data_IF_432885092687
#
_entry.id   IF_432885092687
#
_cell.length_a   1.000
_cell.length_b   1.000
_cell.length_c   1.000
_cell.angle_alpha   90.00
_cell.angle_beta   90.00
_cell.angle_gamma   90.00
#
_symmetry.space_group_name_H-M   'P 1'
#
loop_
_entity.id
_entity.type
_entity.pdbx_description
1 polymer ?
#
# COMPACT_ATOMS: atom_id res chain seq x y z
N UNK A 1 33.14 35.83 -36.80
CA UNK A 1 32.50 36.98 -36.36
C UNK A 1 31.29 36.27 -35.29
N UNK A 2 31.16 36.58 -34.18
CA UNK A 2 30.21 36.19 -33.23
C UNK A 2 28.51 36.37 -33.66
N UNK A 3 27.73 35.62 -33.82
CA UNK A 3 26.26 36.10 -33.82
C UNK A 3 25.86 36.54 -32.96
N UNK A 4 25.80 37.91 -33.04
CA UNK A 4 24.78 38.70 -32.05
C UNK A 4 23.42 38.88 -32.56
N UNK A 5 22.89 38.00 -32.37
CA UNK A 5 21.63 37.85 -32.56
C UNK A 5 20.43 38.22 -31.28
N UNK A 6 19.56 38.72 -31.16
CA UNK A 6 19.03 39.62 -30.53
C UNK A 6 18.07 38.44 -29.89
N UNK A 7 17.18 38.06 -28.86
CA UNK A 7 17.01 36.79 -27.92
C UNK A 7 15.25 37.10 -28.51
N UNK A 8 15.02 36.19 -29.51
CA UNK A 8 13.99 35.80 -30.22
C UNK A 8 13.86 37.13 -31.79
N UNK A 9 14.98 37.12 -32.40
CA UNK A 9 14.77 37.32 -33.58
C UNK A 9 14.81 35.85 -34.50
N UNK A 10 13.98 36.13 -35.56
CA UNK A 10 14.06 35.08 -37.00
C UNK A 10 15.35 35.14 -37.30
N UNK A 11 16.00 34.16 -38.16
CA UNK A 11 16.95 34.43 -39.03
C UNK A 11 16.98 34.57 -40.31
N UNK A 12 17.06 35.86 -40.78
CA UNK A 12 17.02 36.41 -42.15
C UNK A 12 17.80 35.93 -43.37
N UNK A 13 18.80 35.55 -42.98
CA UNK A 13 19.85 35.31 -44.29
C UNK A 13 20.36 33.73 -43.98
N UNK A 14 20.70 33.03 -45.15
CA UNK A 14 21.28 31.76 -45.40
C UNK A 14 21.83 31.58 -44.42
N UNK A 15 23.55 32.36 -44.29
CA UNK A 15 24.39 32.01 -43.46
C UNK A 15 24.06 31.73 -42.01
N UNK A 16 22.62 32.64 -41.11
CA UNK A 16 22.34 33.07 -40.34
C UNK A 16 21.56 31.51 -39.93
N UNK A 17 20.89 30.93 -40.81
CA UNK A 17 20.51 29.74 -40.29
C UNK A 17 21.18 28.57 -40.63
N UNK A 18 21.71 28.51 -41.49
CA UNK A 18 23.19 27.68 -41.61
C UNK A 18 24.00 27.66 -39.74
N UNK A 19 23.98 28.29 -39.43
CA UNK A 19 25.39 28.80 -38.34
C UNK A 19 23.95 28.38 -37.11
N UNK A 20 22.98 28.60 -37.17
CA UNK A 20 21.77 28.54 -35.67
C UNK A 20 21.02 26.48 -36.15
N UNK A 21 21.47 26.02 -37.27
CA UNK A 21 21.36 24.94 -37.56
C UNK A 21 23.14 24.18 -36.71
N UNK A 22 24.10 24.93 -37.40
CA UNK A 22 25.10 24.44 -36.73
C UNK A 22 25.04 24.16 -35.13
N UNK A 23 24.30 25.30 -34.75
CA UNK A 23 24.37 25.16 -32.85
C UNK A 23 23.60 24.32 -32.53
N UNK A 24 22.40 24.07 -33.40
CA UNK A 24 21.31 23.00 -32.63
C UNK A 24 22.48 21.81 -32.74
N UNK A 25 22.51 21.07 -34.42
CA UNK A 25 23.58 19.96 -34.52
C UNK A 25 24.58 19.83 -32.56
N UNK A 26 25.03 20.89 -32.83
CA UNK A 26 26.36 20.96 -31.09
C UNK A 26 25.39 20.55 -30.50
N UNK A 27 24.27 21.33 -29.53
CA UNK A 27 23.41 21.16 -28.50
C UNK A 27 22.70 19.49 -28.82
N UNK A 28 22.63 19.00 -29.85
CA UNK A 28 22.12 17.77 -30.11
C UNK A 28 22.97 16.72 -29.42
N UNK A 29 24.07 16.75 -30.34
CA UNK A 29 25.58 15.96 -29.96
C UNK A 29 26.05 16.10 -28.36
N UNK A 30 25.91 17.41 -27.73
CA UNK A 30 26.13 17.42 -26.02
C UNK A 30 25.26 16.69 -25.22
N UNK A 31 23.93 16.84 -26.15
CA UNK A 31 22.54 16.05 -25.14
C UNK A 31 22.26 14.82 -25.30
N UNK A 32 23.11 13.94 -26.05
CA UNK A 32 23.40 12.59 -26.62
C UNK A 32 24.69 12.28 -25.90
N UNK A 33 25.84 12.77 -25.52
CA UNK A 33 26.87 12.74 -24.70
C UNK A 33 26.13 12.47 -23.44
N UNK A 34 25.64 13.92 -22.81
CA UNK A 34 24.87 13.87 -21.67
C UNK A 34 23.83 12.45 -20.99
N UNK A 35 23.70 11.94 -21.91
CA UNK A 35 22.91 10.54 -22.06
C UNK A 35 23.60 9.69 -21.61
N UNK A 36 24.36 9.26 -22.40
CA UNK A 36 25.49 8.24 -22.02
C UNK A 36 26.83 8.33 -20.40
N UNK A 37 26.75 9.54 -20.55
CA UNK A 37 27.69 9.81 -19.24
C UNK A 37 26.23 9.49 -18.04
N UNK A 38 25.38 9.87 -18.13
CA UNK A 38 24.39 9.57 -17.25
C UNK A 38 24.46 8.03 -17.08
N UNK A 39 24.38 7.28 -18.25
CA UNK A 39 23.53 5.64 -18.33
C UNK A 39 25.04 5.49 -17.66
N UNK A 40 26.51 6.04 -17.51
CA UNK A 40 27.31 4.90 -16.98
C UNK A 40 27.52 6.09 -15.26
N UNK A 41 27.35 7.02 -15.17
CA UNK A 41 26.77 6.84 -13.71
C UNK A 41 25.87 6.02 -13.10
N UNK A 42 24.98 5.45 -13.71
CA UNK A 42 23.94 3.87 -13.53
C UNK A 42 24.52 2.95 -12.99
N UNK A 43 25.49 2.56 -14.45
CA UNK A 43 26.35 1.40 -13.75
C UNK A 43 27.50 1.16 -13.11
N UNK A 44 28.29 3.07 -12.77
CA UNK A 44 28.86 3.54 -11.46
C UNK A 44 28.07 3.00 -10.38
N UNK A 45 26.77 2.81 -9.80
CA UNK A 45 26.19 2.25 -8.74
C UNK A 45 25.23 3.48 -7.95
N UNK A 46 24.82 3.05 -6.84
CA UNK A 46 23.91 3.87 -5.86
C UNK A 46 24.27 5.39 -5.66
N UNK A 47 25.86 5.70 -5.27
CA UNK A 47 26.74 6.73 -5.28
C UNK A 47 26.49 7.78 -6.08
N UNK A 48 26.60 7.35 -7.40
CA UNK A 48 26.08 8.32 -8.93
C UNK A 48 25.22 8.34 -9.28
N UNK A 49 23.60 8.18 -8.46
CA UNK A 49 22.00 8.26 -8.64
C UNK A 49 22.00 9.65 -9.19
N UNK A 50 22.42 10.51 -8.28
CA UNK A 50 22.16 11.71 -8.17
C UNK A 50 22.69 12.29 -9.44
N UNK A 51 23.89 11.98 -9.71
CA UNK A 51 24.88 12.69 -10.75
C UNK A 51 24.07 11.94 -12.36
N UNK A 52 23.81 11.23 -12.07
CA UNK A 52 22.97 10.73 -13.28
C UNK A 52 21.82 11.04 -13.81
N UNK A 53 21.18 11.60 -12.52
CA UNK A 53 19.75 12.25 -13.20
C UNK A 53 20.19 13.69 -13.02
N UNK A 54 21.21 14.44 -12.46
CA UNK A 54 21.54 15.58 -13.16
C UNK A 54 21.75 15.88 -14.90
N UNK A 55 22.54 15.08 -15.20
CA UNK A 55 23.09 14.45 -16.59
C UNK A 55 21.97 14.38 -17.52
N UNK A 56 21.10 14.15 -16.93
CA UNK A 56 19.52 13.51 -17.37
C UNK A 56 18.82 14.73 -17.53
N UNK A 57 18.88 15.34 -16.40
CA UNK A 57 18.04 16.74 -16.44
C UNK A 57 18.74 18.12 -17.53
N UNK A 58 19.80 17.63 -17.32
CA UNK A 58 20.80 18.79 -18.50
C UNK A 58 20.59 18.11 -20.03
N UNK A 59 20.34 17.16 -20.08
CA UNK A 59 19.82 17.07 -21.37
C UNK A 59 18.80 17.17 -22.18
N UNK A 60 17.38 17.10 -21.35
CA UNK A 60 16.14 17.23 -21.40
C UNK A 60 16.25 19.14 -21.25
N UNK A 61 17.00 19.67 -20.53
CA UNK A 61 17.24 20.73 -20.34
C UNK A 61 17.45 21.58 -22.06
N UNK A 62 17.90 20.77 -22.86
CA UNK A 62 18.55 21.69 -24.09
C UNK A 62 17.80 21.87 -24.85
N UNK A 63 16.27 21.01 -24.53
CA UNK A 63 15.49 20.83 -25.66
C UNK A 63 15.65 20.67 -27.18
N UNK A 64 16.44 20.22 -27.53
CA UNK A 64 16.66 19.89 -28.98
C UNK A 64 16.38 18.26 -29.38
N UNK A 65 16.21 17.51 -28.67
CA UNK A 65 16.08 16.61 -28.83
C UNK A 65 14.73 16.00 -29.47
N UNK A 66 14.64 15.26 -30.30
CA UNK A 66 13.06 14.04 -30.49
C UNK A 66 12.23 13.56 -29.25
N UNK A 67 11.19 14.01 -29.54
CA UNK A 67 9.89 13.56 -28.57
C UNK A 67 10.44 11.69 -28.00
N UNK A 68 10.58 10.84 -28.66
CA UNK A 68 11.20 9.50 -29.10
C UNK A 68 12.55 9.59 -27.56
N UNK A 69 13.34 10.50 -28.14
CA UNK A 69 15.03 10.26 -27.20
C UNK A 69 14.67 11.12 -25.83
N UNK A 70 13.91 12.30 -25.94
CA UNK A 70 13.12 12.90 -24.52
C UNK A 70 12.58 12.03 -24.11
N UNK A 71 11.21 10.77 -24.14
CA UNK A 71 11.20 10.06 -23.73
C UNK A 71 11.80 9.07 -22.86
N UNK A 72 13.08 8.99 -24.00
CA UNK A 72 14.19 7.78 -23.41
C UNK A 72 14.65 8.02 -22.02
N UNK A 73 15.17 9.69 -22.05
CA UNK A 73 15.89 10.10 -21.22
C UNK A 73 14.66 10.49 -19.43
N UNK A 74 13.53 10.53 -19.97
CA UNK A 74 12.77 11.14 -19.07
C UNK A 74 12.60 9.39 -18.19
N UNK A 75 11.79 8.28 -19.15
CA UNK A 75 12.15 7.15 -18.93
C UNK A 75 13.18 6.74 -17.68
N UNK A 76 14.50 6.99 -17.90
CA UNK A 76 15.95 6.50 -17.50
C UNK A 76 16.15 7.06 -16.12
N UNK A 77 15.71 8.49 -16.25
CA UNK A 77 15.85 9.10 -15.11
C UNK A 77 15.16 8.95 -14.19
N UNK A 78 13.39 8.33 -14.38
CA UNK A 78 12.32 7.80 -13.50
C UNK A 78 13.21 6.28 -13.03
N UNK A 79 13.73 5.43 -13.68
CA UNK A 79 14.63 4.31 -13.26
C UNK A 79 15.56 4.56 -12.09
N UNK A 80 16.09 5.47 -12.55
CA UNK A 80 16.96 6.25 -11.46
C UNK A 80 16.54 7.01 -9.83
N UNK A 81 15.82 7.50 -9.99
CA UNK A 81 14.49 7.77 -9.02
C UNK A 81 14.08 6.32 -8.67
N UNK A 82 13.08 5.69 -9.11
CA UNK A 82 12.97 4.54 -8.34
C UNK A 82 14.32 3.62 -7.75
N UNK A 83 15.85 3.24 -8.37
CA UNK A 83 16.44 2.86 -7.68
C UNK A 83 16.78 3.76 -6.16
N UNK A 84 16.72 5.00 -6.38
CA UNK A 84 16.95 6.25 -4.97
C UNK A 84 15.83 5.64 -4.06
N UNK A 85 14.57 5.52 -4.08
CA UNK A 85 13.58 5.04 -3.45
C UNK A 85 12.72 6.40 -3.76
N UNK A 86 12.39 7.44 -4.77
CA UNK A 86 11.80 8.51 -4.65
C UNK A 86 10.92 7.89 -6.09
N UNK A 87 9.48 7.20 -5.25
CA UNK A 87 8.40 7.16 -5.87
C UNK A 87 7.94 7.63 -6.64
N UNK A 88 7.38 8.68 -6.07
CA UNK A 88 6.22 9.84 -6.01
C UNK A 88 7.21 10.51 -7.42
N UNK A 89 8.37 11.35 -7.98
CA UNK A 89 9.39 11.42 -8.54
C UNK A 89 9.46 10.68 -9.78
N UNK A 90 9.36 9.53 -9.54
CA UNK A 90 9.55 8.59 -10.61
C UNK A 90 8.38 8.27 -11.43
N UNK A 91 7.01 8.29 -10.87
CA UNK A 91 5.52 8.17 -11.46
C UNK A 91 5.61 9.18 -12.08
N UNK A 92 5.95 10.84 -11.80
CA UNK A 92 5.65 11.77 -12.37
C UNK A 92 6.65 11.73 -13.78
N UNK A 93 8.12 12.02 -13.67
CA UNK A 93 8.55 11.35 -15.13
C UNK A 93 8.40 10.62 -16.11
N UNK A 94 8.33 9.09 -15.36
CA UNK A 94 7.04 8.23 -16.55
C UNK A 94 6.07 8.81 -16.82
N UNK A 95 5.74 9.37 -16.44
CA UNK A 95 4.06 9.92 -17.18
C UNK A 95 4.86 10.78 -17.80
N UNK A 96 5.66 11.70 -18.13
CA UNK A 96 5.92 12.61 -18.94
C UNK A 96 7.02 11.82 -19.74
N UNK A 97 7.46 11.17 -19.77
CA UNK A 97 8.02 9.71 -20.98
C UNK A 97 7.06 9.42 -21.68
N UNK A 98 5.39 8.88 -21.00
CA UNK A 98 4.65 8.12 -21.73
C UNK A 98 3.74 9.20 -22.59
N UNK A 99 4.05 10.65 -22.12
CA UNK A 99 3.04 11.50 -22.97
C UNK A 99 3.73 12.19 -24.49
N UNK A 100 5.30 12.01 -24.56
CA UNK A 100 5.90 12.19 -25.50
C UNK A 100 5.83 11.33 -26.39
N UNK A 101 6.10 9.67 -25.46
CA UNK A 101 6.15 8.51 -26.52
C UNK A 101 5.48 7.53 -25.83
N UNK A 102 3.92 7.78 -25.95
CA UNK A 102 2.95 5.98 -25.90
C UNK A 102 3.81 4.42 -25.95
N UNK A 103 4.24 4.67 -27.00
CA UNK A 103 5.19 3.39 -27.47
C UNK A 103 6.58 2.94 -26.42
N UNK A 104 7.01 3.73 -25.30
CA UNK A 104 7.90 3.27 -24.05
C UNK A 104 7.56 2.52 -23.28
N UNK A 105 7.36 1.38 -23.28
CA UNK A 105 6.61 -0.11 -22.69
C UNK A 105 7.36 0.20 -21.36
N UNK A 106 8.52 0.52 -21.54
CA UNK A 106 9.71 0.45 -20.54
C UNK A 106 9.55 1.66 -19.13
N UNK A 107 8.55 2.92 -19.70
CA UNK A 107 8.00 3.96 -19.07
C UNK A 107 7.06 3.27 -18.39
N UNK A 108 6.02 2.64 -18.86
CA UNK A 108 4.61 1.98 -17.96
C UNK A 108 5.28 0.98 -17.10
N UNK A 109 6.02 0.35 -17.44
CA UNK A 109 7.05 -0.50 -16.59
C UNK A 109 7.57 0.32 -15.19
N UNK A 110 7.82 1.43 -15.45
CA UNK A 110 8.43 1.94 -14.28
C UNK A 110 7.57 2.91 -13.53
N UNK A 111 6.57 3.52 -14.28
CA UNK A 111 5.41 3.96 -13.57
C UNK A 111 4.55 2.89 -12.43
N UNK A 112 3.76 1.56 -13.25
CA UNK A 112 3.77 0.72 -12.45
C UNK A 112 4.32 0.16 -10.95
N UNK A 113 5.89 0.19 -11.33
CA UNK A 113 6.64 -0.60 -10.25
C UNK A 113 6.71 0.69 -9.12
N UNK A 114 6.27 2.01 -9.85
CA UNK A 114 7.09 3.49 -8.52
C UNK A 114 4.93 3.35 -8.14
N UNK A 115 4.55 3.02 -8.63
CA UNK A 115 3.22 2.85 -8.12
C UNK A 115 2.61 1.67 -6.92
N UNK A 116 3.56 0.72 -7.58
CA UNK A 116 2.75 -0.41 -6.26
C UNK A 116 3.74 0.02 -5.21
N UNK A 117 5.21 0.57 -5.16
CA UNK A 117 5.85 0.88 -4.29
C UNK A 117 4.80 1.96 -3.08
N UNK A 118 4.48 2.78 -3.35
CA UNK A 118 3.45 3.94 -3.10
C UNK A 118 1.91 3.30 -2.63
N UNK A 119 1.82 1.97 -2.51
CA UNK A 119 0.68 1.20 -2.39
C UNK A 119 -0.89 1.67 -3.69
N UNK A 120 -0.71 2.42 -4.07
CA UNK A 120 -1.28 2.92 -5.09
C UNK A 120 -1.62 1.90 -6.32
N UNK A 121 -2.40 0.68 -5.52
CA UNK A 121 -2.16 -0.67 -6.32
C UNK A 121 -3.49 -0.47 -8.10
N UNK A 122 -4.26 0.33 -7.51
CA UNK A 122 -5.43 0.61 -8.96
C UNK A 122 -4.37 1.21 -9.96
N UNK A 123 -3.75 2.17 -9.90
CA UNK A 123 -2.98 3.21 -10.32
C UNK A 123 -1.73 2.30 -11.47
N UNK A 124 -1.38 1.21 -10.65
CA UNK A 124 -0.31 0.19 -10.83
C UNK A 124 -1.01 -0.76 -12.17
N UNK A 125 -2.00 -1.36 -11.43
CA UNK A 125 -2.49 -1.95 -12.60
C UNK A 125 -3.47 -1.34 -13.50
N UNK A 126 -3.51 -0.39 -13.95
CA UNK A 126 -4.06 0.56 -15.65
C UNK A 126 -2.53 0.74 -16.04
N UNK A 127 -1.49 0.97 -15.32
CA UNK A 127 -0.06 1.04 -16.20
C UNK A 127 0.40 -0.25 -16.91
N UNK A 128 -0.04 -0.99 -15.80
CA UNK A 128 0.60 -2.77 -16.58
C UNK A 128 -0.72 -3.26 -17.29
N UNK A 129 -1.69 -2.77 -17.35
CA UNK A 129 -2.86 -3.18 -18.83
C UNK A 129 -2.28 -2.19 -19.98
N UNK A 130 -1.99 -1.43 -19.85
CA UNK A 130 -1.80 0.30 -20.97
C UNK A 130 -0.26 -0.52 -21.33
N UNK A 131 0.80 -0.83 -20.88
CA UNK A 131 2.00 -0.92 -21.31
C UNK A 131 1.67 -2.80 -21.78
N UNK A 132 0.88 -3.25 -21.35
CA UNK A 132 0.55 -4.81 -21.84
C UNK A 132 -0.19 -4.89 -23.53
N UNK A 133 -0.92 -3.63 -23.58
CA UNK A 133 -1.42 -3.88 -24.82
C UNK A 133 -0.58 -2.44 -25.69
N UNK A 134 0.56 -2.10 -25.38
CA UNK A 134 1.44 -1.92 -26.25
C UNK A 134 2.34 -2.97 -26.46
N UNK A 135 3.03 -3.87 -25.58
CA UNK A 135 4.28 -4.76 -26.03
C UNK A 135 3.19 -6.33 -24.97
N UNK A 136 2.84 -6.60 -25.89
CA UNK A 136 1.66 -8.52 -25.35
C UNK A 136 3.00 -9.17 -25.09
N UNK A 137 4.09 -9.26 -25.46
CA UNK A 137 5.44 -10.13 -25.40
C UNK A 137 6.04 -10.10 -24.03
N UNK A 138 5.48 -8.56 -23.43
CA UNK A 138 6.45 -8.78 -22.33
C UNK A 138 6.02 -9.03 -21.27
N UNK A 139 7.01 -10.14 -20.82
CA UNK A 139 6.55 -10.98 -19.74
C UNK A 139 6.50 -10.25 -18.43
N UNK A 140 8.02 -9.51 -18.02
CA UNK A 140 7.87 -8.55 -16.74
C UNK A 140 7.07 -7.94 -16.51
N UNK A 141 6.05 -7.36 -17.30
CA UNK A 141 4.62 -6.23 -16.89
C UNK A 141 3.65 -7.28 -16.78
N UNK A 142 3.89 -8.35 -17.15
CA UNK A 142 2.29 -9.70 -16.82
C UNK A 142 2.77 -10.10 -15.54
N UNK A 143 4.14 -10.43 -14.88
CA UNK A 143 4.51 -10.84 -13.84
C UNK A 143 4.25 -10.14 -12.58
N UNK A 144 4.59 -8.97 -13.05
CA UNK A 144 3.95 -7.33 -11.65
C UNK A 144 2.84 -7.10 -12.27
N UNK A 145 1.74 -7.47 -12.77
CA UNK A 145 0.45 -7.45 -12.92
C UNK A 145 0.03 -8.20 -12.16
N UNK A 146 0.43 -9.44 -12.08
CA UNK A 146 0.08 -10.82 -11.48
C UNK A 146 0.23 -10.08 -9.59
N UNK A 147 1.31 -9.53 -9.34
CA UNK A 147 1.67 -9.36 -7.95
C UNK A 147 1.01 -8.16 -7.66
N UNK A 148 0.65 -7.51 -8.36
CA UNK A 148 -0.59 -6.29 -8.29
C UNK A 148 -2.05 -7.03 -7.54
N UNK A 149 -2.35 -7.59 -8.80
CA UNK A 149 -3.53 -8.51 -8.29
C UNK A 149 -3.76 -9.18 -6.98
N UNK A 150 -2.86 -9.92 -6.56
CA UNK A 150 -2.61 -10.60 -4.98
C UNK A 150 -2.59 -9.77 -4.09
N UNK A 151 -1.54 -8.57 -4.34
CA UNK A 151 -1.79 -7.35 -3.23
C UNK A 151 -2.97 -7.09 -2.99
N UNK A 152 -4.04 -6.33 -4.17
CA UNK A 152 -4.92 -6.48 -4.21
C UNK A 152 -6.07 -7.59 -3.68
N UNK A 153 -6.26 -8.54 -4.02
CA UNK A 153 -7.03 -9.32 -3.68
C UNK A 153 -6.37 -9.27 -1.76
N UNK A 154 -5.55 -9.84 -1.45
CA UNK A 154 -5.25 -9.48 -0.44
C UNK A 154 -5.62 -8.53 0.70
N UNK A 155 -5.51 -6.88 0.52
CA UNK A 155 -6.15 -5.96 0.85
C UNK A 155 -7.32 -6.09 0.83
N UNK A 156 -8.18 -6.64 -0.16
CA UNK A 156 -9.73 -6.57 -0.57
C UNK A 156 -10.05 -7.61 0.57
N UNK A 157 -9.00 -8.88 1.27
CA UNK A 157 -9.99 -10.07 2.17
C UNK A 157 -10.03 -9.22 3.34
N UNK A 158 -8.39 -8.51 3.40
CA UNK A 158 -8.59 -7.78 4.89
C UNK A 158 -9.40 -7.04 5.32
N UNK A 159 -10.09 -6.20 4.27
CA UNK A 159 -10.68 -4.88 4.55
C UNK A 159 -12.20 -5.60 4.94
N UNK A 160 -12.13 -6.60 4.04
CA UNK A 160 -13.68 -7.12 4.47
C UNK A 160 -13.82 -7.92 5.84
N UNK A 161 -12.49 -8.52 6.18
CA UNK A 161 -12.82 -9.06 7.52
C UNK A 161 -12.63 -8.11 8.56
N UNK A 162 -12.44 -7.25 8.23
CA UNK A 162 -12.47 -5.52 9.65
C UNK A 162 -13.74 -4.92 9.47
N UNK A 163 -14.28 -5.26 7.94
CA UNK A 163 -15.48 -4.51 8.00
C UNK A 163 -16.30 -5.55 8.66
N UNK A 164 -16.24 -6.97 8.70
CA UNK A 164 -17.33 -7.90 9.17
C UNK A 164 -16.98 -7.84 10.73
N UNK A 165 -15.92 -7.92 11.41
CA UNK A 165 -15.37 -7.73 13.01
C UNK A 165 -16.01 -6.42 13.63
N UNK A 166 -15.74 -4.92 12.58
CA UNK A 166 -16.35 -4.27 13.22
C UNK A 166 -18.18 -3.82 13.56
N UNK A 167 -18.74 -4.50 12.24
CA UNK A 167 -19.81 -4.48 12.24
C UNK A 167 -20.37 -5.51 13.81
N UNK A 168 -19.97 -6.62 14.04
CA UNK A 168 -20.23 -7.73 14.83
C UNK A 168 -19.82 -6.82 16.28
N UNK A 169 -18.65 -6.23 16.06
CA UNK A 169 -18.37 -5.13 17.57
C UNK A 169 -19.14 -4.05 17.96
N UNK A 170 -19.66 -3.51 17.12
CA UNK A 170 -21.00 -2.61 17.19
C UNK A 170 -22.06 -3.00 17.26
N UNK A 171 -22.81 -4.19 16.76
CA UNK A 171 -23.92 -5.00 17.00
C UNK A 171 -23.80 -5.21 18.53
N UNK A 172 -22.66 -6.15 19.14
CA UNK A 172 -22.54 -6.64 20.49
C UNK A 172 -22.29 -5.04 21.30
N UNK A 173 -21.77 -4.03 21.06
CA UNK A 173 -21.89 -3.00 21.98
C UNK A 173 -23.60 -2.47 21.79
N UNK A 174 -23.91 -2.40 20.88
CA UNK A 174 -25.61 -1.85 21.21
C UNK A 174 -26.30 -2.55 22.33
N UNK A 175 -26.22 -4.17 21.96
CA UNK A 175 -26.75 -5.04 22.20
C UNK A 175 -26.43 -5.08 24.09
N UNK A 176 -25.87 -4.31 24.45
CA UNK A 176 -24.34 -4.32 25.95
C UNK A 176 -25.48 -2.94 26.61
N UNK A 177 -25.65 -1.89 25.72
CA UNK A 177 -26.10 -0.54 25.75
C UNK A 177 -27.57 -1.08 26.14
N UNK A 178 -28.28 -1.68 25.10
CA UNK A 178 -29.83 -1.87 25.14
C UNK A 178 -30.28 -2.70 26.42
N UNK A 179 -29.37 -3.31 26.99
CA UNK A 179 -29.56 -4.00 28.17
C UNK A 179 -29.20 -3.68 29.19
N UNK A 180 -28.46 -1.91 29.44
CA UNK A 180 -28.24 -1.31 30.46
C UNK A 180 -27.09 -1.58 31.32
N UNK A 181 -26.07 -2.64 30.63
CA UNK A 181 -24.91 -3.17 31.16
C UNK A 181 -23.65 -2.17 31.54
N UNK A 182 -23.49 -2.28 32.58
CA UNK A 182 -21.93 -1.37 32.81
C UNK A 182 -20.61 -2.10 32.81
N UNK A 183 -20.02 -2.21 31.62
CA UNK A 183 -18.76 -3.02 31.89
C UNK A 183 -17.79 -2.32 32.74
N UNK A 184 -17.38 -3.03 33.77
CA UNK A 184 -16.53 -3.02 34.21
C UNK A 184 -14.41 -3.11 33.82
N UNK A 185 -13.83 -3.10 34.75
CA UNK A 185 -12.39 -3.09 34.55
C UNK A 185 -11.96 -4.41 34.34
N UNK A 186 -11.70 -5.45 33.67
CA UNK A 186 -11.03 -6.90 33.94
C UNK A 186 -10.08 -7.34 34.99
N UNK A 187 -10.85 -7.72 35.90
CA UNK A 187 -9.81 -7.88 37.23
C UNK A 187 -9.20 -9.37 36.99
N UNK A 188 -9.73 -10.15 36.34
CA UNK A 188 -9.80 -11.84 36.84
C UNK A 188 -9.52 -12.01 35.20
N UNK A 189 -8.72 -11.33 34.17
CA UNK A 189 -7.78 -11.78 32.78
C UNK A 189 -7.16 -12.85 33.11
N UNK A 190 -6.21 -12.65 33.89
CA UNK A 190 -5.17 -13.97 34.42
C UNK A 190 -6.21 -15.31 34.34
N UNK A 191 -7.40 -15.65 34.85
CA UNK A 191 -8.02 -16.24 35.20
C UNK A 191 -8.75 -16.88 34.20
N UNK A 192 -9.41 -16.30 32.96
CA UNK A 192 -10.69 -15.92 31.86
C UNK A 192 -10.33 -16.02 30.99
N UNK A 193 -8.32 -15.89 30.87
CA UNK A 193 -8.13 -15.45 29.35
C UNK A 193 -8.53 -14.29 28.59
N UNK A 194 -8.35 -14.39 27.40
CA UNK A 194 -8.74 -12.96 26.47
C UNK A 194 -10.44 -13.14 25.84
N UNK A 195 -11.63 -14.17 26.14
CA UNK A 195 -12.11 -14.31 25.99
C UNK A 195 -13.12 -12.68 26.47
N UNK A 196 -13.96 -12.85 25.06
CA UNK A 196 -15.26 -11.75 25.64
C UNK A 196 -16.41 -12.54 25.27
N UNK A 197 -17.75 -10.74 25.50
CA UNK A 197 -19.01 -11.88 25.41
C UNK A 197 -19.06 -11.39 23.85
N UNK A 198 -19.87 -12.81 23.48
CA UNK A 198 -20.37 -13.02 21.75
C UNK A 198 -21.93 -13.01 21.57
N UNK A 199 -22.42 -11.92 20.40
CA UNK A 199 -23.69 -12.05 20.74
C UNK A 199 -24.18 -13.10 19.15
N UNK A 200 -25.31 -13.95 20.09
CA UNK A 200 -25.65 -14.67 18.78
C UNK A 200 -26.58 -14.44 17.75
N UNK A 201 -26.84 -15.00 16.43
CA UNK A 201 -27.54 -14.76 15.38
C UNK A 201 -28.75 -14.27 15.82
N UNK A 202 -29.40 -14.96 17.05
CA UNK A 202 -30.58 -14.69 17.60
C UNK A 202 -30.75 -13.38 18.12
N UNK A 203 -29.64 -12.92 18.35
CA UNK A 203 -29.53 -11.58 19.62
C UNK A 203 -29.12 -11.63 21.15
N UNK A 204 -29.18 -13.36 21.40
CA UNK A 204 -28.95 -13.55 22.56
C UNK A 204 -27.58 -13.56 22.95
N UNK A 205 -27.09 -12.88 24.32
CA UNK A 205 -25.65 -12.42 24.49
C UNK A 205 -25.23 -14.02 25.70
N UNK A 206 -23.85 -14.13 24.87
CA UNK A 206 -23.09 -15.25 25.46
C UNK A 206 -22.26 -15.22 26.24
N UNK A 207 -21.58 -14.91 27.65
CA UNK A 207 -21.17 -14.19 28.35
C UNK A 207 -20.37 -15.70 29.10
N UNK A 208 -19.01 -15.09 28.98
CA UNK A 208 -18.08 -15.85 29.80
C UNK A 208 -18.08 -15.65 31.43
N UNK A 209 -18.65 -16.94 32.11
CA UNK A 209 -18.38 -16.37 33.61
C UNK A 209 -17.39 -17.16 34.41
N UNK A 210 -16.96 -16.34 35.58
CA UNK A 210 -16.19 -16.77 36.46
C UNK A 210 -16.87 -17.07 37.48
N UNK A 211 -16.99 -18.15 38.43
CA UNK A 211 -17.64 -18.78 39.16
C UNK A 211 -16.53 -18.91 40.77
N UNK A 212 -16.39 -17.98 41.53
CA UNK A 212 -15.40 -17.74 42.95
C UNK A 212 -16.18 -18.42 44.21
N UNK A 213 -15.66 -19.51 44.46
CA UNK A 213 -16.12 -20.01 46.06
C UNK A 213 -14.63 -19.50 47.04
N UNK A 214 -15.44 -18.21 47.75
CA UNK A 214 -14.03 -17.84 48.31
C UNK A 214 -14.00 -19.06 49.61
N UNK A 215 -14.59 -19.77 50.09
CA UNK A 215 -14.62 -20.90 51.06
C UNK A 215 -13.43 -21.78 51.11
N UNK A 216 -13.22 -21.89 49.97
CA UNK A 216 -12.56 -23.34 49.16
C UNK A 216 -11.22 -22.84 48.59
N UNK A 217 -11.36 -21.48 48.29
CA UNK A 217 -10.32 -20.70 47.49
C UNK A 217 -10.12 -21.63 45.95
N UNK A 218 -11.39 -21.77 45.56
CA UNK A 218 -11.45 -22.57 44.23
C UNK A 218 -12.14 -21.18 42.91
N UNK A 219 -12.36 -21.61 41.76
CA UNK A 219 -12.90 -21.09 41.40
C UNK A 219 -13.41 -22.19 39.68
N UNK A 220 -14.42 -21.55 39.38
CA UNK A 220 -14.83 -22.45 38.24
C UNK A 220 -14.74 -21.23 36.74
N UNK A 221 -14.35 -22.05 35.70
CA UNK A 221 -14.68 -21.01 34.43
C UNK A 221 -15.94 -21.47 33.56
N UNK A 222 -16.94 -20.86 33.13
CA UNK A 222 -17.71 -21.39 31.89
C UNK A 222 -17.31 -20.14 30.74
N UNK A 223 -16.90 -20.96 29.97
CA UNK A 223 -16.69 -20.05 29.17
C UNK A 223 -17.89 -19.58 27.84
N UNK A 224 -19.08 -20.19 27.87
CA UNK A 224 -20.20 -19.64 27.11
C UNK A 224 -21.66 -20.13 27.87
N UNK A 225 -21.86 -18.56 28.55
CA UNK A 225 -23.26 -18.97 29.30
C UNK A 225 -24.18 -17.90 28.58
N UNK A 226 -25.14 -18.90 28.47
CA UNK A 226 -25.90 -18.10 27.64
C UNK A 226 -27.06 -17.34 28.43
N UNK A 227 -27.91 -15.95 27.77
CA UNK A 227 -28.32 -14.78 29.05
C UNK A 227 -29.57 -15.64 29.67
N UNK A 228 -30.44 -16.28 28.45
CA UNK A 228 -31.25 -16.63 28.59
C UNK A 228 -32.27 -17.89 29.41
N UNK A 229 -30.09 -18.75 29.76
CA UNK A 229 -30.45 -19.92 31.02
C UNK A 229 -30.27 -19.26 32.33
N UNK A 230 -30.81 -20.51 33.11
CA UNK A 230 -30.56 -20.12 34.45
C UNK A 230 -29.63 -20.59 35.37
N UNK A 231 -28.10 -20.38 36.14
CA UNK A 231 -27.66 -20.29 36.60
C UNK A 231 -27.65 -21.85 37.58
N UNK A 232 -28.92 -22.13 38.23
CA UNK A 232 -29.25 -23.35 38.64
C UNK A 232 -28.73 -24.54 37.65
N UNK A 233 -29.07 -24.43 36.71
CA UNK A 233 -29.26 -25.44 35.70
C UNK A 233 -27.30 -25.79 35.34
N UNK A 234 -26.75 -24.60 34.85
CA UNK A 234 -25.29 -24.73 35.11
C UNK A 234 -24.50 -25.38 36.31
N UNK A 235 -24.83 -24.79 37.67
CA UNK A 235 -24.11 -25.19 39.05
C UNK A 235 -24.89 -26.71 39.21
N UNK A 236 -26.14 -27.03 38.93
CA UNK A 236 -26.52 -28.55 38.62
C UNK A 236 -25.71 -29.49 38.09
N UNK A 237 -25.31 -29.35 36.88
CA UNK A 237 -24.09 -29.63 36.13
C UNK A 237 -22.82 -29.33 36.63
N UNK A 238 -22.50 -29.00 37.40
CA UNK A 238 -20.78 -28.90 38.10
C UNK A 238 -20.35 -29.34 39.08
N UNK A 239 -21.92 -29.47 40.03
CA UNK A 239 -22.38 -30.10 41.33
C UNK A 239 -22.35 -31.43 41.78
N UNK A 240 -23.29 -31.64 40.45
CA UNK A 240 -23.56 -33.13 39.89
C UNK A 240 -21.93 -33.95 39.26
N UNK A 241 -21.26 -33.78 39.26
CA UNK A 241 -19.97 -33.71 38.81
C UNK A 241 -18.85 -33.67 40.09
N UNK A 242 -18.92 -33.08 41.09
CA UNK A 242 -18.57 -32.61 42.20
C UNK A 242 -18.95 -33.52 43.73
N UNK A 243 -19.99 -33.88 43.18
CA UNK A 243 -20.53 -35.10 44.23
C UNK A 243 -19.59 -35.74 45.06
N UNK A 244 -19.08 -35.12 45.84
CA UNK A 244 -18.24 -35.85 47.05
C UNK A 244 -18.31 -35.10 48.11
N UNK A 245 -18.17 -33.61 48.09
CA UNK A 245 -18.02 -32.72 49.66
C UNK A 245 -18.21 -31.49 49.15
N UNK A 246 -19.87 -30.97 49.94
CA UNK A 246 -19.75 -29.61 50.07
C UNK A 246 -20.70 -29.13 49.51
N UNK A 247 -22.12 -28.76 49.93
CA UNK A 247 -22.73 -27.46 49.61
C UNK A 247 -22.51 -26.18 50.84
N UNK A 248 -22.08 -25.23 50.17
CA UNK A 248 -22.17 -23.72 50.78
C UNK A 248 -22.67 -23.31 50.10
N UNK A 249 -23.76 -22.05 51.18
CA UNK A 249 -24.47 -20.95 50.49
C UNK A 249 -24.34 -19.98 49.97
N UNK A 250 -24.83 -20.49 48.35
CA UNK A 250 -24.25 -18.91 47.64
C UNK A 250 -24.54 -17.36 48.18
N UNK A 251 -23.21 -16.92 47.71
CA UNK A 251 -23.68 -15.30 47.20
C UNK A 251 -23.22 -15.05 45.94
N UNK A 252 -24.37 -14.19 45.33
CA UNK A 252 -23.92 -13.50 43.69
C UNK A 252 -23.69 -12.69 44.11
N UNK A 253 -22.57 -11.90 43.62
CA UNK A 253 -21.85 -10.29 43.63
C UNK A 253 -21.91 -10.12 41.84
N UNK A 254 -22.66 -8.78 41.36
CA UNK A 254 -22.88 -8.70 40.15
C UNK A 254 -21.88 -7.39 39.52
#
# INVERSE_FOLDING_TARGET
MALWMERGSEPKTESEIADLEAISALKESAALELKEKGNEFVKKGKKHYQEAIDCYSRAINQKVLNDQDTSVLFSNKAHVNLLLGNYRRAVTEAQDAIKLSPANVKAYYRAAKACLSLNLLSEAKSYCESGIGKDPSNEELKKLAKQIDLKKMVQEQREAQVSKALVQAKDLVSAIEGRSLKIGKAMYRELTGLRKPELDKNGILHWPVLLLYAEVMSSDFIEDFCETEMFSAHLDIMLVLVCICLRPKLSIIF
#
